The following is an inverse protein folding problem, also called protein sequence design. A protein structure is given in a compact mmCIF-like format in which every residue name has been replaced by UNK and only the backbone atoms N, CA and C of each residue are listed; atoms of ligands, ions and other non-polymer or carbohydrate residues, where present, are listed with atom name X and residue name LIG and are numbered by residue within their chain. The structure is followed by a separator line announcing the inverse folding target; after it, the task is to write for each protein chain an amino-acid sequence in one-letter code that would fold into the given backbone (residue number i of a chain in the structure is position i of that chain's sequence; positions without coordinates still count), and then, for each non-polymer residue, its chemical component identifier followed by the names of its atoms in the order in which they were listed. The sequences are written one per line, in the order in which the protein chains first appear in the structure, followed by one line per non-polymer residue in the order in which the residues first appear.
data_IF_390568453433
#
_entry.id   IF_390568453433
#
_cell.length_a   1.000
_cell.length_b   1.000
_cell.length_c   1.000
_cell.angle_alpha   90.00
_cell.angle_beta   90.00
_cell.angle_gamma   90.00
#
_symmetry.space_group_name_H-M   'P 1'
#
loop_
_entity.id
_entity.type
_entity.pdbx_description
1 polymer ?
#
# COMPACT_ATOMS: atom_id res chain seq x y z
N UNK A 1 -24.13 -41.72 28.62
CA UNK A 1 -25.31 -40.84 28.42
C UNK A 1 -24.40 -39.48 28.89
N UNK A 2 -24.27 -38.17 28.28
CA UNK A 2 -24.26 -38.18 26.65
C UNK A 2 -23.55 -36.68 26.75
N UNK A 3 -22.94 -36.49 25.77
CA UNK A 3 -22.11 -35.39 25.72
C UNK A 3 -23.18 -34.35 25.02
N UNK A 4 -23.02 -33.15 25.54
CA UNK A 4 -23.38 -31.82 24.85
C UNK A 4 -22.73 -30.96 24.54
N UNK A 5 -21.43 -31.16 23.00
CA UNK A 5 -20.77 -30.79 22.90
C UNK A 5 -21.54 -29.47 22.32
N UNK A 6 -21.95 -28.57 22.37
CA UNK A 6 -22.59 -27.34 21.37
C UNK A 6 -21.11 -26.89 20.81
N UNK A 7 -20.89 -27.20 19.32
CA UNK A 7 -20.22 -26.39 18.68
C UNK A 7 -20.48 -24.97 18.40
N UNK A 8 -19.76 -24.17 19.31
CA UNK A 8 -19.84 -22.98 18.75
C UNK A 8 -19.23 -22.18 17.52
N UNK A 9 -19.74 -22.20 16.27
CA UNK A 9 -20.23 -22.12 15.44
C UNK A 9 -19.55 -20.27 15.61
N UNK A 10 -18.56 -20.03 16.10
CA UNK A 10 -17.97 -18.17 16.11
C UNK A 10 -18.61 -17.74 14.59
N UNK A 11 -19.50 -17.40 14.34
CA UNK A 11 -20.09 -16.37 13.20
C UNK A 11 -19.71 -14.73 13.82
N UNK A 12 -18.71 -14.30 13.95
CA UNK A 12 -18.26 -12.81 14.05
C UNK A 12 -19.66 -12.21 13.30
N UNK A 13 -19.90 -10.87 14.05
CA UNK A 13 -20.69 -10.41 13.20
C UNK A 13 -19.99 -9.33 12.78
N UNK A 14 -20.09 -8.96 11.66
CA UNK A 14 -20.00 -8.39 10.52
C UNK A 14 -19.77 -6.66 11.22
N UNK A 15 -18.52 -6.39 10.99
CA UNK A 15 -18.14 -4.70 11.76
C UNK A 15 -19.94 -3.83 11.00
N UNK A 16 -20.17 -3.20 11.92
CA UNK A 16 -21.12 -2.59 11.17
C UNK A 16 -20.67 -1.03 10.26
N UNK A 17 -19.83 -1.65 9.25
CA UNK A 17 -19.13 -0.68 8.67
C UNK A 17 -19.86 0.40 7.79
N UNK A 18 -19.32 1.67 8.02
CA UNK A 18 -19.39 3.13 7.70
C UNK A 18 -18.32 3.64 6.77
N UNK A 19 -18.53 3.48 5.41
CA UNK A 19 -17.36 4.28 4.51
C UNK A 19 -17.03 5.62 4.55
N UNK A 20 -17.79 6.06 5.02
CA UNK A 20 -17.79 7.94 5.55
C UNK A 20 -17.06 7.99 7.00
N UNK A 21 -16.91 6.44 8.01
CA UNK A 21 -16.07 6.79 8.92
C UNK A 21 -14.61 6.36 8.44
N UNK A 22 -14.57 5.46 7.83
CA UNK A 22 -13.22 5.05 7.28
C UNK A 22 -12.68 5.79 6.33
N UNK A 23 -13.54 6.76 5.36
CA UNK A 23 -12.60 7.80 4.90
C UNK A 23 -12.44 8.84 5.92
N UNK A 24 -12.75 9.22 6.88
CA UNK A 24 -12.77 10.31 7.82
C UNK A 24 -11.91 10.15 8.02
N UNK A 25 -11.25 8.64 9.00
CA UNK A 25 -9.98 7.91 9.40
C UNK A 25 -8.76 8.90 8.16
N UNK A 26 -8.61 8.80 7.31
CA UNK A 26 -8.06 8.79 6.40
C UNK A 26 -7.57 10.19 6.41
N UNK A 27 -8.33 11.47 6.96
CA UNK A 27 -7.84 12.45 6.76
C UNK A 27 -7.46 13.06 8.53
N UNK A 28 -8.50 11.88 9.16
CA UNK A 28 -7.93 12.79 11.14
C UNK A 28 -7.23 11.95 11.69
N UNK A 29 -6.13 10.77 10.89
CA UNK A 29 -5.01 10.03 11.78
C UNK A 29 -3.57 10.63 10.54
N UNK A 30 -2.54 9.91 11.50
CA UNK A 30 -1.50 9.60 10.82
C UNK A 30 -1.68 8.42 9.58
N UNK A 31 -1.49 8.77 8.50
CA UNK A 31 -1.80 7.50 7.15
C UNK A 31 -0.40 7.10 7.41
N UNK A 32 -0.72 5.66 7.09
CA UNK A 32 0.34 4.59 6.71
C UNK A 32 -0.60 3.24 5.91
N UNK A 33 0.40 3.01 5.07
CA UNK A 33 0.13 1.65 4.32
C UNK A 33 0.82 1.01 4.14
N UNK A 34 0.80 -0.40 4.28
CA UNK A 34 1.37 -1.66 3.92
C UNK A 34 0.88 -2.56 2.51
N UNK A 35 1.45 -2.41 1.75
CA UNK A 35 1.20 -3.12 0.50
C UNK A 35 2.11 -3.88 0.12
N UNK A 36 1.94 -5.33 0.13
CA UNK A 36 2.53 -6.61 -0.66
C UNK A 36 2.08 -7.09 -1.80
N UNK A 37 2.85 -8.25 -2.22
CA UNK A 37 2.81 -8.50 -3.60
C UNK A 37 1.21 -8.52 -4.35
N UNK A 38 0.64 -8.95 -3.88
CA UNK A 38 -1.01 -8.80 -4.29
C UNK A 38 -1.47 -7.64 -5.15
N UNK A 39 -0.82 -6.43 -4.17
CA UNK A 39 -0.91 -4.56 -4.90
C UNK A 39 -0.81 -4.61 -6.39
N UNK A 40 0.46 -5.53 -6.95
CA UNK A 40 1.31 -5.28 -8.22
C UNK A 40 0.84 -6.47 -9.04
N UNK A 41 -0.59 -7.14 -8.22
CA UNK A 41 -1.23 -8.36 -9.35
C UNK A 41 -2.06 -7.16 -10.53
N UNK A 42 -2.33 -7.80 -11.73
CA UNK A 42 -2.01 -8.82 -12.49
C UNK A 42 -0.24 -8.87 -12.91
N UNK A 43 0.13 -7.89 -13.31
CA UNK A 43 1.22 -7.28 -14.13
C UNK A 43 2.75 -8.22 -13.23
N UNK A 44 2.66 -8.07 -11.77
CA UNK A 44 3.48 -8.97 -11.52
C UNK A 44 2.92 -10.25 -10.58
N UNK A 45 3.05 -11.71 -10.91
CA UNK A 45 2.69 -12.58 -9.97
C UNK A 45 3.26 -12.54 -8.29
N UNK A 46 2.28 -13.13 -7.71
CA UNK A 46 2.77 -13.72 -5.81
C UNK A 46 3.56 -14.82 -6.59
N UNK A 47 4.57 -15.28 -5.04
CA UNK A 47 5.34 -16.14 -5.33
C UNK A 47 4.48 -17.14 -4.67
N UNK A 48 4.29 -18.39 -5.87
CA UNK A 48 3.65 -19.56 -5.06
C UNK A 48 4.23 -20.65 -4.34
N UNK A 49 4.28 -21.81 -3.77
CA UNK A 49 4.59 -22.55 -3.17
C UNK A 49 5.40 -23.61 -4.21
N UNK A 50 6.88 -23.51 -4.27
CA UNK A 50 7.61 -24.05 -4.79
C UNK A 50 8.25 -23.69 -6.66
N UNK A 51 7.91 -22.40 -6.48
CA UNK A 51 8.55 -21.02 -7.49
C UNK A 51 9.91 -20.68 -7.25
N UNK A 52 11.03 -20.97 -7.75
CA UNK A 52 12.33 -20.39 -7.70
C UNK A 52 12.21 -19.16 -7.38
N UNK A 53 12.90 -18.24 -6.71
CA UNK A 53 12.92 -16.71 -6.16
C UNK A 53 13.20 -16.32 -7.23
N UNK A 54 14.67 -16.68 -8.03
CA UNK A 54 15.34 -16.15 -9.47
C UNK A 54 14.45 -15.40 -10.16
N UNK A 55 13.10 -16.97 -10.57
CA UNK A 55 12.70 -16.37 -11.76
C UNK A 55 11.65 -15.27 -11.55
N UNK A 56 10.99 -15.03 -10.08
CA UNK A 56 10.29 -14.08 -9.59
C UNK A 56 11.24 -12.49 -10.09
N UNK A 57 12.06 -12.69 -9.10
CA UNK A 57 13.40 -11.50 -10.04
C UNK A 57 13.36 -10.91 -11.17
N UNK A 58 13.59 -12.16 -11.68
CA UNK A 58 13.92 -11.33 -13.33
C UNK A 58 12.71 -11.02 -14.05
N UNK A 59 11.32 -11.71 -13.18
CA UNK A 59 10.22 -10.96 -14.21
C UNK A 59 10.15 -9.53 -13.51
N UNK A 60 10.08 -9.57 -12.43
CA UNK A 60 10.03 -8.12 -11.77
C UNK A 60 11.10 -7.22 -12.24
N UNK A 61 12.20 -7.82 -12.56
CA UNK A 61 13.12 -6.83 -13.42
C UNK A 61 13.05 -6.28 -14.64
N UNK A 62 11.94 -7.34 -15.92
CA UNK A 62 11.70 -6.90 -16.70
C UNK A 62 10.77 -6.23 -16.90
N UNK A 63 9.79 -6.31 -16.14
CA UNK A 63 8.39 -5.06 -15.70
C UNK A 63 9.42 -3.89 -15.37
N UNK A 64 10.08 -3.82 -14.26
CA UNK A 64 10.45 -2.50 -14.15
C UNK A 64 11.63 -2.14 -14.88
N UNK A 65 12.30 -2.59 -15.70
CA UNK A 65 12.98 -1.98 -17.12
C UNK A 65 11.61 -1.26 -17.69
N UNK A 66 10.65 -2.16 -18.09
CA UNK A 66 9.88 -1.32 -19.24
C UNK A 66 9.18 -0.09 -18.47
N UNK A 67 9.41 -0.43 -16.87
CA UNK A 67 7.95 1.43 -16.27
C UNK A 67 9.41 2.39 -15.80
N UNK A 68 10.82 2.20 -15.61
CA UNK A 68 11.94 3.36 -15.36
C UNK A 68 12.28 3.77 -16.53
N UNK A 69 12.01 3.15 -18.14
CA UNK A 69 12.19 3.56 -19.27
C UNK A 69 11.21 4.32 -19.98
N UNK A 70 10.14 4.53 -19.53
CA UNK A 70 9.03 4.74 -20.29
C UNK A 70 8.30 4.25 -21.34
N UNK A 71 8.88 2.83 -21.57
CA UNK A 71 8.49 1.92 -22.57
C UNK A 71 7.18 1.10 -22.94
N UNK A 72 6.99 0.78 -24.17
CA UNK A 72 5.30 0.44 -24.35
C UNK A 72 5.01 -0.84 -22.81
N UNK A 73 4.05 -0.92 -21.95
CA UNK A 73 3.85 -1.53 -21.01
C UNK A 73 2.61 -2.80 -21.82
N UNK A 74 2.88 -3.56 -21.28
CA UNK A 74 1.43 -4.67 -21.58
C UNK A 74 0.16 -4.64 -20.62
N UNK A 75 -0.92 -4.94 -21.59
CA UNK A 75 -1.92 -4.57 -20.88
C UNK A 75 -2.45 -4.71 -19.32
N UNK A 76 -1.99 -5.72 -18.81
CA UNK A 76 -2.04 -5.96 -17.35
C UNK A 76 -0.91 -4.89 -16.73
N UNK A 77 0.51 -4.38 -17.29
CA UNK A 77 1.57 -3.95 -16.34
C UNK A 77 0.70 -2.34 -16.94
N UNK A 78 0.02 -1.96 -17.59
CA UNK A 78 -0.54 -0.66 -17.71
C UNK A 78 -1.96 -0.81 -16.87
N UNK A 79 -2.44 -1.69 -16.38
CA UNK A 79 -3.73 -1.68 -15.65
C UNK A 79 -2.92 -1.16 -14.15
N UNK A 80 -2.03 -2.00 -14.10
CA UNK A 80 -1.62 -2.02 -12.77
C UNK A 80 -0.79 -0.36 -12.27
N UNK A 81 -0.01 -0.53 -13.00
CA UNK A 81 0.55 0.79 -13.31
C UNK A 81 -0.61 2.13 -13.06
N UNK A 82 -1.86 2.25 -13.50
CA UNK A 82 -2.75 2.88 -13.76
C UNK A 82 -3.45 2.91 -12.04
N UNK A 83 -3.56 1.60 -11.30
CA UNK A 83 -4.32 1.35 -10.18
C UNK A 83 -2.85 2.16 -9.17
N UNK A 84 -1.48 1.80 -9.29
CA UNK A 84 -0.78 2.76 -8.26
C UNK A 84 -0.93 4.11 -8.66
N UNK A 85 -1.21 5.13 -10.09
CA UNK A 85 -1.02 6.34 -10.47
C UNK A 85 -2.86 7.09 -9.32
N UNK A 86 -3.63 6.30 -9.26
CA UNK A 86 -4.60 6.51 -8.79
C UNK A 86 -4.52 6.38 -7.09
N UNK A 87 -4.05 5.42 -6.80
CA UNK A 87 -3.43 5.34 -5.18
C UNK A 87 -3.32 6.57 -4.78
N UNK A 88 -1.66 7.19 -5.78
CA UNK A 88 -0.67 8.21 -5.16
C UNK A 88 -1.30 9.14 -5.53
N UNK A 89 -2.48 9.73 -6.22
CA UNK A 89 -3.41 10.54 -6.21
C UNK A 89 -4.73 10.85 -5.54
N UNK A 90 -5.33 9.19 -5.27
CA UNK A 90 -6.39 9.62 -3.68
C UNK A 90 -5.33 10.19 -2.60
N UNK A 91 -4.21 9.56 -2.10
CA UNK A 91 -3.16 9.83 -1.19
C UNK A 91 -3.34 11.58 -1.34
N UNK A 92 -2.63 12.32 -1.91
CA UNK A 92 -2.37 13.62 -2.33
C UNK A 92 -3.53 14.54 -1.79
N UNK A 93 -4.52 13.91 -2.78
CA UNK A 93 -6.03 14.55 -2.15
C UNK A 93 -6.42 14.42 -0.96
N UNK A 94 -6.06 13.28 -0.52
CA UNK A 94 -6.09 13.41 1.26
C UNK A 94 -5.84 14.17 1.74
N UNK A 95 -4.28 14.08 1.62
CA UNK A 95 -2.83 15.32 2.52
C UNK A 95 -3.59 16.58 2.49
N UNK A 96 -4.14 17.32 1.11
CA UNK A 96 -4.71 17.67 0.68
C UNK A 96 -5.89 19.05 1.34
N UNK A 97 -6.65 17.69 1.81
CA UNK A 97 -7.56 17.96 3.18
C UNK A 97 -7.49 17.54 4.12
N UNK A 98 -5.94 17.15 4.68
CA UNK A 98 -5.91 17.03 6.00
C UNK A 98 -4.95 18.60 6.68
N UNK A 99 -5.56 18.96 7.90
CA UNK A 99 -5.44 20.03 8.84
C UNK A 99 -4.19 19.61 9.45
N UNK A 100 -2.86 20.09 8.78
CA UNK A 100 -1.41 20.02 9.18
C UNK A 100 -1.09 20.79 10.95
N UNK A 101 -2.48 21.07 11.65
CA UNK A 101 -2.36 21.26 13.04
C UNK A 101 -2.54 20.01 13.86
N UNK A 102 -3.89 19.49 13.28
CA UNK A 102 -3.99 18.20 13.90
C UNK A 102 -3.31 17.20 13.56
N UNK A 103 -3.40 17.11 12.45
CA UNK A 103 -2.18 15.50 11.94
C UNK A 103 -0.95 16.01 11.00
N UNK A 104 -0.14 15.63 10.51
CA UNK A 104 0.74 15.60 9.77
C UNK A 104 0.38 15.25 8.19
N UNK A 105 0.92 16.52 7.23
CA UNK A 105 0.44 16.24 5.85
C UNK A 105 1.12 15.20 5.28
N UNK A 106 1.45 14.22 5.73
CA UNK A 106 2.18 12.87 5.01
C UNK A 106 1.76 11.76 5.46
N UNK A 107 2.25 10.98 4.63
CA UNK A 107 1.84 9.72 4.18
C UNK A 107 3.26 8.70 4.19
N UNK A 108 2.79 7.13 4.92
CA UNK A 108 3.98 6.68 5.01
C UNK A 108 3.20 5.26 3.74
N UNK A 109 4.30 4.87 3.28
CA UNK A 109 4.06 3.55 2.12
C UNK A 109 5.40 2.66 2.85
N UNK A 110 5.03 1.62 3.37
CA UNK A 110 5.62 0.40 3.60
C UNK A 110 5.48 -0.31 2.29
N UNK A 111 6.73 -0.84 1.76
CA UNK A 111 6.22 -2.22 0.60
C UNK A 111 7.00 -3.17 1.08
N UNK A 112 6.89 -4.80 0.79
CA UNK A 112 7.50 -5.57 0.61
C UNK A 112 8.09 -5.86 -0.70
N UNK A 113 7.31 -5.03 -1.81
CA UNK A 113 7.51 -5.10 -3.62
C UNK A 113 9.41 -4.78 -3.68
N UNK A 114 9.73 -5.49 -5.20
CA UNK A 114 11.18 -4.74 -4.90
C UNK A 114 10.88 -4.35 -6.70
N UNK A 115 10.04 -4.40 -6.96
CA UNK A 115 9.45 -3.58 -8.23
C UNK A 115 9.17 -1.94 -8.10
N UNK A 116 9.28 -1.21 -8.89
CA UNK A 116 9.33 0.24 -9.51
C UNK A 116 7.72 0.34 -9.56
N UNK A 117 6.54 -0.06 -9.49
CA UNK A 117 5.66 0.67 -9.48
C UNK A 117 5.03 2.39 -8.92
N UNK A 118 5.68 1.94 -7.98
CA UNK A 118 5.51 3.36 -6.80
C UNK A 118 5.95 4.58 -7.32
N UNK A 119 7.61 4.31 -7.82
CA UNK A 119 8.28 5.30 -8.19
C UNK A 119 7.72 5.74 -9.78
N UNK A 120 7.19 4.60 -10.36
CA UNK A 120 6.76 5.59 -11.79
C UNK A 120 5.52 6.04 -11.80
N UNK A 121 4.85 5.41 -10.94
CA UNK A 121 3.38 6.64 -10.56
C UNK A 121 3.63 7.62 -9.98
N UNK A 122 4.65 7.91 -8.52
CA UNK A 122 4.99 9.15 -8.24
C UNK A 122 5.33 10.18 -9.32
N UNK A 123 6.39 9.50 -10.64
CA UNK A 123 6.95 10.74 -11.18
C UNK A 123 5.92 10.92 -12.52
N UNK A 124 4.59 10.20 -12.67
CA UNK A 124 3.33 10.75 -13.44
C UNK A 124 2.93 11.69 -12.50
N UNK A 125 2.72 11.76 -11.56
CA UNK A 125 1.48 12.20 -10.55
C UNK A 125 2.25 13.81 -10.47
N UNK A 126 3.32 13.61 -9.91
CA UNK A 126 4.21 15.10 -9.90
C UNK A 126 4.30 15.94 -10.59
N UNK A 127 4.25 15.63 -12.12
CA UNK A 127 4.34 16.42 -13.22
C UNK A 127 3.41 17.47 -13.36
N UNK A 128 2.06 17.37 -12.10
CA UNK A 128 1.11 18.09 -12.29
C UNK A 128 0.76 18.51 -10.66
N UNK A 129 1.82 17.69 -10.02
CA UNK A 129 1.33 18.42 -8.67
C UNK A 129 2.96 18.56 -7.90
N UNK A 130 3.40 19.64 -8.31
CA UNK A 130 4.65 20.30 -8.22
C UNK A 130 4.67 20.80 -6.54
N UNK A 131 3.50 21.03 -5.37
CA UNK A 131 3.74 21.21 -4.20
C UNK A 131 3.93 19.72 -3.30
N UNK A 132 4.10 18.79 -4.00
CA UNK A 132 3.84 17.41 -3.18
C UNK A 132 5.71 16.78 -2.96
N UNK A 133 6.01 16.71 -2.14
CA UNK A 133 7.49 15.84 -1.80
C UNK A 133 7.24 14.44 -2.17
N UNK A 134 8.24 13.80 -2.80
CA UNK A 134 8.48 12.02 -2.69
C UNK A 134 10.25 11.70 -1.78
N UNK A 135 9.80 11.35 -0.73
CA UNK A 135 10.83 10.69 -0.05
C UNK A 135 10.78 9.05 0.44
N UNK A 136 11.46 8.90 -1.12
CA UNK A 136 12.55 7.30 -0.83
C UNK A 136 13.37 7.50 -0.13
N UNK A 137 14.03 7.95 1.04
CA UNK A 137 15.24 8.21 1.98
C UNK A 137 16.47 8.52 1.29
N UNK A 138 16.54 8.65 -0.52
CA UNK A 138 17.89 8.77 -0.96
C UNK A 138 17.92 10.30 -1.49
N UNK A 139 19.01 11.00 -1.23
CA UNK A 139 19.51 11.93 -1.11
C UNK A 139 20.77 11.49 -2.36
N UNK A 140 20.71 13.01 -2.80
CA UNK A 140 22.22 13.29 -3.79
C UNK A 140 21.72 14.13 -5.21
N UNK A 141 22.43 14.54 -6.05
CA UNK A 141 22.36 14.84 -7.21
C UNK A 141 22.66 13.84 -8.63
N UNK A 142 23.82 13.82 -8.88
CA UNK A 142 24.57 12.82 -9.70
C UNK A 142 24.29 11.13 -9.18
N UNK A 143 24.55 11.14 -7.59
CA UNK A 143 24.36 9.50 -7.51
C UNK A 143 23.76 9.99 -6.14
N UNK A 144 22.75 9.08 -5.78
CA UNK A 144 20.91 9.19 -5.13
C UNK A 144 21.41 8.32 -4.04
N UNK A 145 21.73 8.37 -2.76
CA UNK A 145 22.71 7.40 -1.58
C UNK A 145 21.39 7.43 -0.58
N UNK A 146 21.12 6.54 -0.44
CA UNK A 146 19.90 5.86 0.92
C UNK A 146 20.65 6.45 2.16
N UNK A 147 19.79 7.42 3.48
CA UNK A 147 20.07 7.82 4.36
C UNK A 147 18.94 7.77 4.95
N UNK A 148 18.63 6.72 6.37
CA UNK A 148 17.53 6.75 7.05
C UNK A 148 17.06 8.08 7.38
N UNK A 149 18.23 8.74 8.33
CA UNK A 149 17.72 10.09 8.35
C UNK A 149 17.28 11.07 7.90
N UNK A 150 17.33 10.81 6.24
CA UNK A 150 15.92 11.41 5.16
C UNK A 150 14.79 11.01 5.21
N UNK A 151 14.47 10.28 5.95
CA UNK A 151 12.82 9.49 6.11
C UNK A 151 11.91 10.57 7.48
N UNK A 152 13.01 11.10 7.73
CA UNK A 152 12.69 11.50 9.25
C UNK A 152 12.35 13.27 8.98
N UNK A 153 12.93 13.81 7.61
CA UNK A 153 13.01 15.17 7.36
C UNK A 153 11.18 15.74 6.87
N UNK A 154 11.28 16.49 7.25
CA UNK A 154 9.82 17.68 7.31
C UNK A 154 9.98 18.77 6.24
N UNK A 155 9.32 18.66 5.34
CA UNK A 155 9.20 19.89 4.59
C UNK A 155 8.32 20.94 4.60
N UNK A 156 8.34 22.06 4.44
CA UNK A 156 7.24 23.48 4.43
C UNK A 156 7.52 24.66 3.51
N UNK A 157 6.25 24.96 2.95
CA UNK A 157 6.36 26.12 2.30
C UNK A 157 6.43 27.72 3.25
N UNK A 158 7.68 28.26 2.94
CA UNK A 158 7.93 29.60 3.31
C UNK A 158 6.96 30.59 2.68
N UNK A 159 6.04 31.42 3.07
CA UNK A 159 6.11 32.47 2.29
C UNK A 159 6.98 33.79 2.42
N UNK A 160 7.31 34.33 1.28
CA UNK A 160 7.99 35.48 0.79
C UNK A 160 8.84 36.49 1.74
N UNK A 161 8.02 36.62 2.78
CA UNK A 161 7.92 37.32 4.31
C UNK A 161 8.05 36.06 5.69
N UNK A 162 8.10 35.36 5.32
CA UNK A 162 8.10 34.39 6.35
C UNK A 162 7.12 33.97 7.60
N UNK A 163 6.26 34.57 7.22
CA UNK A 163 4.71 35.29 8.27
C UNK A 163 3.96 33.62 8.55
N UNK A 164 4.24 32.81 6.87
CA UNK A 164 3.66 31.32 6.93
C UNK A 164 4.44 30.21 6.62
N UNK A 165 4.66 29.03 7.74
CA UNK A 165 4.96 27.77 7.60
C UNK A 165 4.14 26.86 7.19
N UNK A 166 3.54 26.64 6.31
CA UNK A 166 2.98 25.75 5.62
C UNK A 166 3.53 23.94 5.35
N UNK A 167 3.20 23.06 6.31
CA UNK A 167 3.35 21.90 5.68
C UNK A 167 3.04 21.18 4.14
N UNK A 168 4.07 20.53 3.80
CA UNK A 168 4.03 20.62 1.99
C UNK A 168 3.70 19.19 2.20
N UNK A 169 2.78 18.38 1.69
CA UNK A 169 2.13 17.32 1.30
C UNK A 169 3.13 15.88 1.08
N UNK A 170 3.57 15.48 2.02
CA UNK A 170 4.87 14.49 1.85
C UNK A 170 4.15 12.74 1.79
N UNK A 171 4.77 12.44 0.82
CA UNK A 171 4.65 10.81 0.67
C UNK A 171 6.01 9.98 0.78
N UNK A 172 6.04 9.28 1.62
CA UNK A 172 7.44 8.03 2.21
C UNK A 172 7.47 6.83 1.69
N UNK A 173 8.01 6.38 0.69
CA UNK A 173 7.59 5.20 0.53
C UNK A 173 9.87 4.49 1.16
N UNK A 174 8.74 3.37 2.16
CA UNK A 174 9.95 2.65 2.94
C UNK A 174 9.86 1.14 2.57
N UNK A 175 10.80 0.85 1.91
CA UNK A 175 11.10 -0.89 1.65
C UNK A 175 11.96 -1.59 2.10
N UNK A 176 11.15 -1.90 2.86
CA UNK A 176 12.46 -3.17 4.31
C UNK A 176 12.88 -4.00 3.31
N UNK A 177 12.44 -5.01 2.56
CA UNK A 177 13.07 -6.06 1.65
C UNK A 177 14.35 -5.43 0.90
N UNK A 178 14.01 -4.01 0.25
CA UNK A 178 15.12 -3.54 -0.86
C UNK A 178 14.55 -3.26 -2.24
N UNK A 179 15.42 -2.74 -2.87
CA UNK A 179 14.40 -2.61 -4.37
C UNK A 179 15.74 -3.20 -5.78
N UNK A 180 14.80 -3.58 -7.27
CA UNK A 180 15.33 -4.05 -7.76
C UNK A 180 16.54 -2.91 -8.43
N UNK A 181 16.40 -1.94 -8.12
CA UNK A 181 17.21 -0.45 -9.25
C UNK A 181 18.28 0.01 -7.65
N UNK A 182 18.71 -1.18 -6.60
CA UNK A 182 19.22 -0.46 -5.67
C UNK A 182 20.30 -1.08 -5.60
N UNK A 183 21.50 -0.52 -5.32
CA UNK A 183 23.02 -1.03 -5.52
C UNK A 183 24.30 -0.71 -4.29
N UNK A 184 24.52 -1.78 -3.57
CA UNK A 184 25.27 -1.86 -2.49
C UNK A 184 26.83 -1.47 -2.93
N UNK A 185 27.03 -0.02 -2.79
CA UNK A 185 28.82 0.22 -2.59
C UNK A 185 29.17 -0.96 -2.36
N UNK A 186 30.53 -0.95 -2.79
CA UNK A 186 32.04 -1.92 -2.17
C UNK A 186 32.74 -1.51 -1.93
N UNK A 187 32.97 0.48 -2.42
CA UNK A 187 33.90 1.13 -1.81
C UNK A 187 34.61 1.13 -0.07
N UNK A 188 33.35 0.87 0.66
CA UNK A 188 33.68 0.83 1.98
C UNK A 188 33.82 0.19 2.27
N UNK A 189 34.01 -1.17 3.46
CA UNK A 189 34.01 -2.14 4.11
C UNK A 189 32.90 -1.68 5.40
N UNK A 190 33.00 -0.69 6.11
CA UNK A 190 32.26 -0.35 7.12
C UNK A 190 31.19 0.72 7.22
N UNK A 191 31.11 0.93 5.77
CA UNK A 191 29.64 1.59 5.70
C UNK A 191 28.98 0.85 4.60
N UNK A 192 27.46 0.71 5.21
CA UNK A 192 26.45 -0.32 4.08
C UNK A 192 25.49 1.21 3.27
N UNK A 193 26.72 2.18 1.95
CA UNK A 193 26.30 2.60 1.53
C UNK A 193 25.10 1.88 -0.06
N UNK A 194 24.46 2.60 0.13
CA UNK A 194 23.18 1.74 -0.75
C UNK A 194 23.16 2.96 -1.61
N UNK A 195 22.91 3.02 -3.11
CA UNK A 195 22.91 3.57 -4.09
C UNK A 195 21.36 3.55 -4.93
N UNK A 196 20.74 4.14 -5.00
CA UNK A 196 19.35 4.14 -5.96
C UNK A 196 19.66 4.84 -7.24
N UNK A 197 19.67 3.90 -8.19
CA UNK A 197 19.86 4.08 -9.91
C UNK A 197 18.40 4.20 -10.36
N UNK A 198 18.04 4.68 -11.59
CA UNK A 198 17.06 5.37 -12.42
C UNK A 198 16.82 3.61 -13.44
N UNK A 199 17.91 2.96 -13.04
CA UNK A 199 17.00 1.50 -14.37
C UNK A 199 17.84 0.18 -13.06
N UNK A 200 16.99 -0.98 -12.89
CA UNK A 200 17.05 -2.33 -12.57
C UNK A 200 18.75 -2.27 -12.45
N UNK A 201 19.13 -3.45 -12.03
CA UNK A 201 20.60 -4.00 -11.69
C UNK A 201 20.76 -5.18 -11.84
N UNK A 202 21.31 -5.69 -12.30
CA UNK A 202 21.68 -7.02 -12.89
C UNK A 202 21.73 -7.92 -11.10
N UNK A 203 22.70 -7.14 -9.73
CA UNK A 203 22.61 -7.58 -8.57
C UNK A 203 22.55 -6.70 -7.82
N UNK A 204 21.05 -6.64 -7.38
CA UNK A 204 20.35 -5.66 -6.88
C UNK A 204 20.47 -5.74 -5.03
N UNK A 205 20.77 -5.11 -4.14
CA UNK A 205 20.49 -5.25 -3.13
C UNK A 205 18.81 -5.48 -2.29
N UNK A 206 18.80 -6.73 -2.35
CA UNK A 206 17.64 -7.25 -1.79
C UNK A 206 17.87 -8.22 -0.70
N UNK A 207 16.89 -8.36 0.40
CA UNK A 207 16.39 -9.48 1.24
C UNK A 207 15.98 -10.35 -0.01
N UNK A 208 16.42 -11.61 -0.23
CA UNK A 208 15.06 -12.49 -0.32
C UNK A 208 14.03 -13.42 -0.12
N UNK A 209 13.09 -13.27 -0.60
CA UNK A 209 12.10 -14.35 0.73
C UNK A 209 12.06 -16.22 0.59
N UNK A 210 13.57 -16.10 1.39
CA UNK A 210 13.91 -17.47 1.20
C UNK A 210 13.84 -17.59 2.69
N UNK A 211 14.45 -18.92 3.20
CA UNK A 211 14.68 -20.02 4.46
C UNK A 211 15.16 -18.88 5.35
N UNK A 212 16.20 -17.69 4.88
CA UNK A 212 17.01 -16.99 5.67
C UNK A 212 16.72 -15.53 5.25
N UNK A 213 16.17 -15.17 4.76
CA UNK A 213 15.47 -14.28 5.16
C UNK A 213 15.29 -13.16 6.34
N UNK A 214 15.44 -13.74 7.59
CA UNK A 214 15.23 -13.19 8.59
C UNK A 214 16.39 -12.95 9.10
N UNK A 215 17.68 -13.93 8.45
CA UNK A 215 18.89 -13.73 8.88
C UNK A 215 19.42 -12.52 8.18
N UNK A 216 19.21 -12.29 7.07
CA UNK A 216 19.66 -11.67 6.55
C UNK A 216 19.41 -10.33 6.28
N UNK A 217 17.95 -10.26 6.79
CA UNK A 217 17.74 -8.50 6.97
C UNK A 217 18.15 -8.39 8.42
N UNK A 218 18.50 -9.13 9.21
CA UNK A 218 19.13 -8.78 10.68
C UNK A 218 20.74 -8.67 10.52
N UNK A 219 21.04 -9.21 9.54
CA UNK A 219 22.94 -9.05 9.45
C UNK A 219 22.80 -7.49 8.77
N UNK A 220 21.92 -7.09 7.73
CA UNK A 220 21.63 -5.59 7.21
C UNK A 220 21.36 -4.67 8.01
N UNK A 221 22.39 -3.60 8.47
CA UNK A 221 21.95 -2.34 8.99
C UNK A 221 20.69 -1.58 8.77
N UNK A 222 20.73 -1.71 7.12
CA UNK A 222 19.58 -0.97 6.64
C UNK A 222 18.38 -1.64 7.08
N UNK A 223 18.13 -2.88 6.41
CA UNK A 223 16.78 -3.66 6.22
C UNK A 223 16.51 -3.40 7.91
N UNK A 224 17.52 -3.75 8.99
CA UNK A 224 17.00 -3.91 10.19
C UNK A 224 16.31 -1.81 10.16
N UNK A 225 16.75 -0.98 10.29
CA UNK A 225 16.44 0.07 10.49
C UNK A 225 15.03 0.70 9.37
N UNK A 226 14.75 -0.09 8.52
CA UNK A 226 13.47 0.31 7.58
C UNK A 226 12.61 -0.92 8.21
N UNK A 227 12.21 -1.94 8.57
CA UNK A 227 11.43 -2.27 9.71
C UNK A 227 11.97 -1.75 11.17
N UNK A 228 13.03 -0.89 11.67
CA UNK A 228 12.51 -0.45 12.60
C UNK A 228 11.54 1.01 12.57
N UNK A 229 11.66 1.72 11.30
CA UNK A 229 10.79 3.02 11.20
C UNK A 229 9.65 2.23 11.28
N UNK A 230 8.63 1.19 10.73
CA UNK A 230 7.52 0.50 10.43
C UNK A 230 7.31 0.46 11.78
N UNK A 231 7.37 0.32 12.73
CA UNK A 231 7.56 -0.55 14.12
C UNK A 231 7.47 1.19 14.71
N UNK A 232 7.95 2.03 14.63
CA UNK A 232 8.01 3.29 15.32
C UNK A 232 6.40 4.29 14.67
N UNK A 233 6.22 3.70 13.47
CA UNK A 233 5.49 4.40 12.65
C UNK A 233 3.99 3.66 13.72
N UNK A 234 3.94 2.58 13.60
CA UNK A 234 2.74 1.75 14.53
C UNK A 234 2.66 2.08 15.85
N UNK A 235 3.84 2.66 16.48
CA UNK A 235 3.76 3.18 18.02
C UNK A 235 2.82 4.01 18.18
N UNK A 236 3.31 5.43 17.07
CA UNK A 236 2.49 6.18 17.33
C UNK A 236 1.07 6.50 17.57
N UNK A 237 0.26 7.47 18.05
CA UNK A 237 -1.26 7.78 18.79
C UNK A 237 -1.94 8.22 17.46
N UNK A 238 -2.74 8.31 17.55
CA UNK A 238 -3.83 8.73 16.07
C UNK A 238 -3.49 8.30 14.95
N UNK A 239 -3.33 6.98 15.01
CA UNK A 239 -2.41 6.23 13.58
C UNK A 239 -4.15 5.51 12.88
N UNK A 240 -3.62 5.11 11.26
CA UNK A 240 -4.60 4.11 10.45
C UNK A 240 -2.99 3.66 9.74
N UNK A 241 -3.43 2.63 9.78
CA UNK A 241 -2.37 1.54 9.10
C UNK A 241 -3.69 0.87 8.15
N UNK A 242 -3.48 0.86 7.00
CA UNK A 242 -4.10 0.43 6.30
C UNK A 242 -3.15 -0.87 5.52
N UNK A 243 -4.08 -2.04 5.30
CA UNK A 243 -2.89 -3.28 4.37
C UNK A 243 -3.99 -3.95 3.32
N UNK A 244 -3.16 -4.01 2.01
CA UNK A 244 -3.47 -3.96 0.88
C UNK A 244 -2.90 -5.25 0.10
N UNK A 245 -2.95 -6.25 -0.38
CA UNK A 245 -2.29 -7.31 -0.79
C UNK A 245 -1.42 -8.17 -0.02
N UNK A 246 -1.19 -8.08 1.26
CA UNK A 246 -0.57 -8.86 2.11
C UNK A 246 -0.99 -9.90 2.79
N UNK A 247 -0.31 -10.95 2.98
CA UNK A 247 -0.47 -12.36 3.17
C UNK A 247 -0.09 -12.97 4.42
N UNK A 248 0.92 -11.75 4.99
CA UNK A 248 1.30 -11.68 6.33
C UNK A 248 2.12 -13.23 6.48
N UNK A 249 2.98 -13.55 5.55
CA UNK A 249 3.77 -14.99 5.85
C UNK A 249 4.86 -14.37 6.24
N UNK A 250 5.30 -13.31 6.15
CA UNK A 250 6.99 -12.74 6.55
C UNK A 250 6.38 -12.17 8.04
N UNK A 251 7.80 -13.42 9.29
CA UNK A 251 7.48 -12.88 10.47
C UNK A 251 7.78 -11.77 11.09
N UNK A 252 8.34 -11.04 10.38
CA UNK A 252 8.50 -9.69 11.25
C UNK A 252 8.06 -9.12 11.08
N UNK A 253 7.27 -8.90 10.16
CA UNK A 253 6.49 -7.77 9.62
C UNK A 253 4.94 -8.39 10.88
N UNK A 254 4.64 -9.69 10.50
CA UNK A 254 3.56 -10.14 11.13
C UNK A 254 3.66 -9.80 12.69
N UNK A 255 4.67 -10.11 12.76
CA UNK A 255 5.07 -9.67 14.46
C UNK A 255 4.93 -8.50 15.32
N UNK A 256 5.26 -7.26 14.15
CA UNK A 256 5.24 -5.87 14.05
C UNK A 256 4.27 -5.70 14.39
N UNK A 257 3.02 -6.32 13.43
CA UNK A 257 1.79 -5.85 13.22
C UNK A 257 0.93 -6.30 14.50
N UNK A 258 1.06 -7.55 15.39
CA UNK A 258 0.42 -8.34 15.75
C UNK A 258 0.82 -7.69 17.08
N UNK A 259 2.10 -7.20 17.30
CA UNK A 259 2.33 -6.34 18.67
C UNK A 259 1.35 -4.87 18.90
N UNK A 260 1.91 -4.20 18.09
CA UNK A 260 1.31 -2.82 17.52
C UNK A 260 0.05 -3.17 17.75
N UNK A 261 -0.86 -3.85 17.70
CA UNK A 261 -2.39 -4.06 18.54
C UNK A 261 -2.85 -3.61 19.42
N UNK A 262 -2.08 -4.20 20.28
CA UNK A 262 -1.46 -3.35 21.42
C UNK A 262 -1.89 -1.93 22.11
N UNK A 263 -1.47 -1.35 20.87
CA UNK A 263 -1.87 0.59 21.10
C UNK A 263 -2.89 1.06 20.41
N UNK A 264 -3.98 1.47 21.43
CA UNK A 264 -5.56 1.31 21.61
C UNK A 264 -5.45 2.87 20.66
N UNK A 265 -3.97 3.91 20.03
CA UNK A 265 -4.34 4.82 19.54
C UNK A 265 -4.31 4.48 18.10
N UNK A 266 -3.55 3.03 17.40
CA UNK A 266 -3.19 2.38 16.21
C UNK A 266 -4.85 2.16 15.76
N UNK A 267 -4.86 2.37 14.46
CA UNK A 267 -6.04 1.23 13.95
C UNK A 267 -5.71 0.72 12.49
N UNK A 268 -5.86 -0.82 12.80
CA UNK A 268 -5.70 -1.56 11.36
C UNK A 268 -6.53 -1.88 10.52
N UNK A 269 -6.45 -1.47 9.37
CA UNK A 269 -7.49 -2.04 8.33
C UNK A 269 -6.76 -3.01 7.52
N UNK A 270 -7.03 -4.16 7.68
CA UNK A 270 -7.29 -4.74 5.87
C UNK A 270 -7.86 -5.50 5.40
N UNK A 271 -7.74 -5.47 3.93
CA UNK A 271 -8.46 -5.75 2.62
C UNK A 271 -8.35 -6.84 2.35
N UNK A 272 -9.33 -7.86 2.20
CA UNK A 272 -9.25 -9.50 1.94
C UNK A 272 -9.69 -9.21 0.57
N UNK A 273 -8.46 -10.00 -0.29
CA UNK A 273 -8.52 -9.60 -2.00
C UNK A 273 -10.12 -10.69 -2.43
N UNK A 274 -10.01 -11.46 -1.75
CA UNK A 274 -11.64 -12.16 -2.11
C UNK A 274 -12.31 -12.26 -0.80
N UNK A 275 -13.60 -12.89 -0.77
CA UNK A 275 -14.58 -13.72 0.27
C UNK A 275 -13.90 -15.58 0.13
N UNK A 276 -13.58 -15.53 -0.37
CA UNK A 276 -12.95 -17.30 -0.80
C UNK A 276 -11.48 -17.36 -0.12
N UNK A 277 -11.01 -18.75 0.15
CA UNK A 277 -10.45 -18.58 0.60
C UNK A 277 -9.22 -19.63 -0.26
N UNK A 278 -8.07 -19.54 -0.15
CA UNK A 278 -6.60 -20.91 -0.46
C UNK A 278 -7.15 -21.52 -0.38
N UNK A 279 -7.40 -22.34 0.62
CA UNK A 279 -7.52 -23.53 1.04
C UNK A 279 -9.20 -24.36 0.55
N UNK A 280 -9.45 -25.23 0.18
CA UNK A 280 -10.95 -25.88 0.11
C UNK A 280 -11.28 -26.70 1.65
N UNK A 281 -11.81 -25.97 2.21
CA UNK A 281 -12.56 -26.54 3.78
C UNK A 281 -12.03 -25.76 4.88
N UNK A 282 -11.48 -24.51 5.03
CA UNK A 282 -10.79 -23.79 6.38
C UNK A 282 -11.71 -22.38 5.91
N UNK A 283 -12.65 -22.00 6.73
CA UNK A 283 -13.75 -20.88 6.85
C UNK A 283 -13.57 -19.98 5.46
N UNK A 284 -13.66 -18.04 6.10
CA UNK A 284 -13.62 -17.44 5.33
C UNK A 284 -12.77 -16.84 5.09
N UNK A 285 -11.81 -15.94 4.05
CA UNK A 285 -11.04 -14.99 4.14
C UNK A 285 -10.60 -14.22 4.94
N UNK A 286 -11.20 -13.68 5.54
CA UNK A 286 -11.50 -13.22 7.09
C UNK A 286 -10.54 -14.09 8.50
N UNK A 287 -10.93 -15.26 8.41
CA UNK A 287 -10.17 -16.20 9.51
C UNK A 287 -8.74 -16.87 8.80
N UNK A 288 -8.42 -17.17 7.38
CA UNK A 288 -7.34 -17.19 6.98
C UNK A 288 -6.38 -15.99 7.67
N UNK A 289 -6.54 -14.45 7.43
CA UNK A 289 -5.86 -13.63 7.69
C UNK A 289 -5.77 -13.28 8.95
N UNK A 290 -6.48 -13.55 10.04
CA UNK A 290 -7.27 -13.88 11.45
C UNK A 290 -5.79 -15.22 11.97
N UNK A 291 -5.57 -16.66 11.34
CA UNK A 291 -4.79 -17.40 11.32
C UNK A 291 -3.84 -16.93 11.01
N UNK A 292 -3.29 -16.60 9.63
CA UNK A 292 -1.65 -15.84 9.36
C UNK A 292 -1.26 -14.88 10.05
N UNK A 293 -2.07 -13.66 10.84
CA UNK A 293 -1.72 -12.98 11.68
C UNK A 293 -1.25 -13.43 12.93
N UNK A 294 -2.20 -14.50 13.77
CA UNK A 294 -2.26 -15.06 14.88
C UNK A 294 -2.11 -14.50 16.12
N UNK A 295 -3.73 -13.76 15.91
CA UNK A 295 -4.18 -12.98 16.88
C UNK A 295 -5.59 -13.02 16.73
N UNK A 296 -6.18 -12.70 18.16
CA UNK A 296 -7.19 -12.47 18.07
C UNK A 296 -8.15 -11.79 18.19
N UNK A 297 -9.57 -11.37 17.54
CA UNK A 297 -10.38 -10.00 17.31
C UNK A 297 -10.01 -9.38 18.12
N UNK A 298 -9.32 -7.98 18.00
CA UNK A 298 -9.28 -6.87 18.30
C UNK A 298 -10.04 -5.82 17.95
N UNK A 299 -10.48 -4.63 19.08
CA UNK A 299 -11.13 -3.55 18.59
C UNK A 299 -10.57 -2.52 17.84
N UNK A 300 -9.17 -2.71 17.77
CA UNK A 300 -8.65 -1.36 16.69
C UNK A 300 -8.18 -2.17 15.31
N UNK A 301 -9.04 -3.64 15.46
CA UNK A 301 -8.67 -4.46 14.67
C UNK A 301 -9.74 -4.58 13.41
N UNK A 302 -9.69 -4.18 12.12
CA UNK A 302 -10.73 -4.20 11.19
C UNK A 302 -10.20 -4.49 9.65
N UNK A 303 -11.24 -6.10 9.66
CA UNK A 303 -10.55 -6.84 8.53
C UNK A 303 -12.00 -6.49 7.58
N UNK A 304 -11.84 -6.36 5.94
CA UNK A 304 -12.82 -6.17 5.18
C UNK A 304 -12.46 -6.94 4.23
N UNK A 305 -13.76 -7.80 3.65
CA UNK A 305 -14.02 -8.74 2.77
C UNK A 305 -14.80 -7.72 1.65
N UNK A 306 -14.91 -8.53 0.59
CA UNK A 306 -16.00 -7.88 -0.91
C UNK A 306 -17.36 -8.22 -0.17
N UNK A 307 -17.83 -8.82 0.74
CA UNK A 307 -19.25 -8.95 1.07
C UNK A 307 -19.20 -7.58 1.96
N UNK A 308 -18.45 -7.35 2.95
CA UNK A 308 -18.72 -6.44 3.71
C UNK A 308 -19.03 -4.77 3.05
N UNK A 309 -17.63 -4.97 2.09
CA UNK A 309 -17.95 -3.65 1.14
C UNK A 309 -19.17 -3.33 -0.11
N UNK A 310 -19.17 -4.91 -0.49
CA UNK A 310 -20.52 -4.81 -1.25
C UNK A 310 -22.21 -4.22 -0.45
N UNK A 311 -22.05 -5.01 1.11
CA UNK A 311 -23.25 -4.69 1.75
C UNK A 311 -23.01 -2.99 1.98
N UNK A 312 -21.95 -2.46 2.20
CA UNK A 312 -22.14 -1.20 2.61
C UNK A 312 -22.35 -0.14 1.36
N UNK A 313 -22.00 0.07 0.56
CA UNK A 313 -22.25 0.55 -1.29
C UNK A 313 -23.89 0.36 -1.24
N UNK A 314 -24.45 -0.71 -0.85
CA UNK A 314 -25.98 -0.56 -1.07
C UNK A 314 -26.85 -0.06 -0.11
N UNK A 315 -25.98 0.08 1.00
CA UNK A 315 -26.65 1.12 2.25
C UNK A 315 -26.23 2.36 2.34
N UNK A 316 -25.19 3.03 1.22
CA UNK A 316 -25.47 4.35 0.77
C UNK A 316 -25.74 4.78 0.09
N UNK A 317 -26.86 4.17 -1.08
CA UNK A 317 -27.52 4.26 -1.96
C UNK A 317 -28.86 4.33 -1.04
N UNK A 318 -29.15 3.83 -0.01
CA UNK A 318 -30.65 4.38 0.25
C UNK A 318 -30.97 5.67 1.10
N UNK A 319 -29.72 6.10 1.36
CA UNK A 319 -29.83 7.25 1.97
C UNK A 319 -29.85 8.92 1.08
N UNK A 320 -29.49 8.53 -0.38
CA UNK A 320 -29.60 9.61 -1.14
C UNK A 320 -31.05 9.58 -1.98
N UNK A 321 -31.81 11.03 -1.80
CA UNK A 321 -32.78 11.01 -2.50
C UNK A 321 -33.20 10.63 -4.30
N UNK A 322 -33.84 9.60 -4.53
CA UNK A 322 -33.94 9.30 -5.86
C UNK A 322 -33.86 10.36 -6.63
N UNK A 323 -33.32 10.34 -7.25
CA UNK A 323 -32.70 10.93 -8.80
C UNK A 323 -32.92 9.33 -9.69
N UNK A 324 -33.71 9.28 -10.62
CA UNK A 324 -34.48 8.46 -11.39
C UNK A 324 -33.37 7.98 -12.02
N UNK A 325 -32.73 6.49 -12.10
CA UNK A 325 -32.73 5.38 -13.17
C UNK A 325 -32.26 4.22 -12.80
N UNK A 326 -33.25 3.77 -11.70
CA UNK A 326 -33.00 2.57 -11.21
C UNK A 326 -33.53 1.22 -12.50
N UNK A 327 -33.05 0.77 -13.36
CA UNK A 327 -32.87 -0.33 -14.08
C UNK A 327 -32.03 -1.44 -14.04
N UNK A 328 -32.05 -2.17 -13.26
CA UNK A 328 -31.26 -3.41 -13.91
C UNK A 328 -30.08 -3.40 -12.65
N UNK A 329 -29.40 -3.79 -11.79
CA UNK A 329 -28.53 -4.04 -10.55
C UNK A 329 -29.25 -6.11 -9.99
N UNK A 330 -29.65 -6.28 -10.03
CA UNK A 330 -29.74 -7.84 -10.17
C UNK A 330 -28.35 -8.79 -11.12
N UNK A 331 -27.82 -9.54 -10.02
CA UNK A 331 -26.91 -10.55 -10.60
C UNK A 331 -25.34 -9.67 -10.59
N UNK A 332 -24.90 -9.13 -9.92
CA UNK A 332 -23.40 -8.78 -9.73
C UNK A 332 -22.86 -8.64 -7.96
N UNK A 333 -23.28 -10.01 -7.89
CA UNK A 333 -22.29 -10.25 -6.42
C UNK A 333 -21.20 -11.51 -6.67
N UNK A 334 -21.22 -11.90 -8.05
CA UNK A 334 -19.62 -12.58 -7.78
C UNK A 334 -18.62 -11.43 -8.65
N UNK A 335 -17.66 -11.65 -7.85
CA UNK A 335 -16.61 -10.91 -8.61
C UNK A 335 -16.05 -9.80 -8.18
N UNK A 336 -16.15 -9.23 -6.82
CA UNK A 336 -15.73 -7.54 -6.10
C UNK A 336 -14.70 -8.67 -5.61
N UNK A 337 -13.21 -7.94 -5.87
CA UNK A 337 -11.85 -8.24 -5.71
C UNK A 337 -11.26 -6.93 -4.91
N UNK A 338 -10.98 -6.90 -3.39
CA UNK A 338 -10.28 -5.81 -3.17
C UNK A 338 -8.97 -5.88 -3.25
N UNK A 339 -8.75 -5.49 -4.56
CA UNK A 339 -6.99 -5.12 -5.09
C UNK A 339 -6.78 -3.40 -5.13
N UNK A 340 -6.07 -3.44 -5.14
CA UNK A 340 -5.23 -1.83 -4.97
C UNK A 340 -6.39 -0.75 -5.81
N UNK A 341 -6.98 -1.24 -6.92
CA UNK A 341 -7.33 -0.37 -7.68
C UNK A 341 -8.99 0.04 -7.14
N UNK A 342 -9.32 -1.51 -6.54
CA UNK A 342 -10.76 -1.27 -5.88
C UNK A 342 -10.81 -0.40 -4.29
N UNK A 343 -9.68 -1.03 -3.98
CA UNK A 343 -9.74 -0.09 -2.17
C UNK A 343 -9.21 1.31 -2.59
N UNK A 344 -8.67 1.89 -3.85
CA UNK A 344 -8.33 2.91 -3.75
C UNK A 344 -9.66 3.82 -3.93
N UNK A 345 -10.85 2.96 -4.65
CA UNK A 345 -12.02 3.87 -5.03
C UNK A 345 -12.85 4.10 -3.73
N UNK A 346 -12.56 2.81 -2.56
CA UNK A 346 -13.23 3.01 -1.42
C UNK A 346 -12.96 4.10 -0.48
N UNK A 347 -11.18 4.23 -0.52
CA UNK A 347 -10.72 5.66 0.36
C UNK A 347 -10.86 6.57 -0.24
N UNK A 348 -11.27 7.03 -1.42
CA UNK A 348 -11.57 8.07 -2.73
C UNK A 348 -12.18 9.31 -1.56
N UNK A 349 -12.07 10.43 -1.35
CA UNK A 349 -12.94 11.33 -1.04
C UNK A 349 -14.00 11.50 -1.67
N UNK A 350 -15.50 12.36 -1.52
CA UNK A 350 -16.59 12.41 -1.70
C UNK A 350 -16.34 13.52 -2.86
N UNK A 351 -15.89 14.55 -2.78
CA UNK A 351 -15.59 15.20 -4.13
C UNK A 351 -14.51 15.09 -5.44
N UNK A 352 -14.02 13.77 -5.01
CA UNK A 352 -12.43 13.87 -5.71
C UNK A 352 -12.69 13.85 -7.41
N UNK A 353 -14.34 13.12 -7.81
CA UNK A 353 -14.92 12.73 -8.88
C UNK A 353 -14.75 13.93 -9.81
N UNK A 354 -14.35 15.39 -9.41
CA UNK A 354 -13.97 16.27 -9.99
C UNK A 354 -12.66 16.89 -10.55
N UNK A 355 -11.58 15.76 -9.94
CA UNK A 355 -10.15 15.79 -10.60
C UNK A 355 -10.30 15.31 -11.78
N UNK A 356 -9.35 16.08 -13.11
CA UNK A 356 -9.57 15.86 -14.28
C UNK A 356 -8.90 14.22 -14.18
N UNK A 357 -9.84 13.05 -14.13
CA UNK A 357 -9.24 11.96 -14.92
C UNK A 357 -8.41 11.57 -16.17
N UNK A 358 -7.72 12.10 -16.14
CA UNK A 358 -6.55 11.95 -17.74
C UNK A 358 -7.64 11.21 -18.95
N UNK A 359 -7.95 12.05 -19.88
CA UNK A 359 -8.38 11.64 -21.13
C UNK A 359 -7.15 11.43 -21.87
N UNK A 360 -7.11 9.58 -21.88
CA UNK A 360 -6.43 9.20 -22.75
C UNK A 360 -5.96 9.92 -24.08
N UNK A 361 -4.79 10.21 -24.67
CA UNK A 361 -4.50 10.73 -25.74
C UNK A 361 -4.74 9.70 -26.82
N UNK A 362 -5.65 9.71 -27.51
CA UNK A 362 -5.99 9.00 -28.61
C UNK A 362 -4.79 9.54 -29.79
N UNK A 363 -3.44 9.15 -29.58
CA UNK A 363 -2.31 9.54 -30.69
C UNK A 363 -2.49 8.10 -31.51
N UNK A 364 -3.70 8.09 -32.34
CA UNK A 364 -3.51 7.14 -33.53
C UNK A 364 -4.96 7.68 -34.50
N UNK A 365 -4.01 7.84 -35.84
CA UNK A 365 -4.62 7.84 -36.49
C UNK A 365 -5.83 9.21 -37.13
N UNK A 366 -5.36 9.84 -37.96
CA UNK A 366 -6.03 10.87 -39.14
C UNK A 366 -5.22 11.02 -40.27
N UNK A 367 -4.32 10.43 -41.12
CA UNK A 367 -4.20 10.40 -42.37
C UNK A 367 -5.08 10.74 -43.54
N UNK A 368 -5.14 12.07 -43.92
CA UNK A 368 -5.63 12.78 -45.34
C UNK A 368 -4.73 14.14 -45.33
#
# INVERSE_FOLDING_TARGET
MSDNNTSDDGEYPAPHLDIRQLRKLCYSKRLNFLLGAGASQPAIPTLTDGQEPKELIDQIRQVSCKLAAGSVLAEEEMDTLGAYVRFISMIISILSMSNSRAVPRSANIFTTNYDLFIEAAMDQVMQENYGVIFNDGANGYFRRYINTFNYDRSTALRGQFDNYNHETPTIRLIKPHGSINWRQSKADKDQELIEVLSQPVENPFLVLPDANESEHTMESRHFFEMLRLFNIELDKPQSILFVIGFSFQDKHIKGMVQRALQNPGLQVCIFAYSDETSKPNTGNARKDILNNLGTISNSNLLILSPKDVANCVINLGKHDPPHADSKSTENKSDSIRLNLKTVTRLLMPNNADSFPILAQSDSGRGSK
#
